data_IF_100469971695
#
_entry.id   IF_100469971695
#
_cell.length_a   1.000
_cell.length_b   1.000
_cell.length_c   1.000
_cell.angle_alpha   90.00
_cell.angle_beta   90.00
_cell.angle_gamma   90.00
#
_symmetry.space_group_name_H-M   'P 1'
#
loop_
_entity.id
_entity.type
_entity.pdbx_description
1 polymer ?
#
# COMPACT_ATOMS: atom_id res chain seq x y z
N UNK A 1 -3.54 -7.90 -21.60
CA UNK A 1 -3.75 -8.28 -20.65
C UNK A 1 -2.90 -7.53 -19.39
N UNK A 2 -2.08 -6.84 -19.47
CA UNK A 2 -1.19 -6.13 -18.38
C UNK A 2 -2.05 -4.65 -18.10
N UNK A 3 -2.45 -3.76 -19.03
CA UNK A 3 -3.10 -2.53 -18.94
C UNK A 3 -4.76 -2.83 -17.52
N UNK A 4 -5.33 -3.79 -18.21
CA UNK A 4 -6.28 -3.91 -17.13
C UNK A 4 -5.99 -4.08 -15.39
N UNK A 5 -4.68 -4.70 -15.41
CA UNK A 5 -4.62 -5.31 -14.24
C UNK A 5 -3.80 -4.12 -13.67
N UNK A 6 -3.05 -3.09 -13.93
CA UNK A 6 -2.99 -1.58 -12.95
C UNK A 6 -3.83 -0.92 -13.23
N UNK A 7 -4.80 -1.08 -14.16
CA UNK A 7 -6.37 -0.13 -14.00
C UNK A 7 -6.98 -0.40 -12.77
N UNK A 8 -6.84 -1.77 -12.20
CA UNK A 8 -7.67 -2.29 -10.89
C UNK A 8 -6.49 -2.07 -10.07
N UNK A 9 -5.60 -1.88 -9.94
CA UNK A 9 -4.32 -1.61 -8.92
C UNK A 9 -4.16 -0.59 -8.17
N UNK A 10 -5.60 0.27 -8.20
CA UNK A 10 -5.89 1.17 -7.71
C UNK A 10 -6.22 1.16 -6.15
N UNK A 11 -5.59 1.09 -4.71
CA UNK A 11 -5.98 1.64 -3.95
C UNK A 11 -7.12 2.46 -3.93
N UNK A 12 -8.44 2.52 -3.44
CA UNK A 12 -9.01 3.83 -3.10
C UNK A 12 -8.43 4.29 -1.77
N UNK A 13 -9.22 5.37 -1.11
CA UNK A 13 -8.59 6.00 0.29
C UNK A 13 -9.31 4.85 1.30
N UNK A 14 -9.94 4.18 1.47
CA UNK A 14 -10.29 2.75 1.75
C UNK A 14 -9.52 1.62 1.89
N UNK A 15 -9.32 1.66 0.90
CA UNK A 15 -7.93 0.47 0.61
C UNK A 15 -6.62 0.77 0.84
N UNK A 16 -6.29 2.03 0.98
CA UNK A 16 -4.90 2.43 1.61
C UNK A 16 -4.74 2.56 3.12
N UNK A 17 -6.05 2.77 3.78
CA UNK A 17 -5.98 2.63 5.34
C UNK A 17 -6.34 1.25 5.75
N UNK A 18 -7.03 0.27 4.65
CA UNK A 18 -6.90 -1.16 5.05
C UNK A 18 -5.46 -1.95 5.20
N UNK A 19 -4.85 -1.41 4.06
CA UNK A 19 -3.47 -2.08 3.58
C UNK A 19 -2.57 -1.28 4.67
N UNK A 20 -2.52 -0.04 4.93
CA UNK A 20 -1.54 0.38 5.90
C UNK A 20 -2.35 -0.48 7.60
N UNK A 21 -3.38 -0.74 7.98
CA UNK A 21 -4.08 -1.03 9.05
C UNK A 21 -3.34 -2.41 9.27
N UNK A 22 -3.28 -3.39 8.10
CA UNK A 22 -3.47 -4.44 8.01
C UNK A 22 -1.68 -4.85 8.07
N UNK A 23 -0.64 -3.71 7.47
CA UNK A 23 0.66 -4.05 7.91
C UNK A 23 1.03 -3.39 8.82
N UNK A 24 0.71 -2.47 9.51
CA UNK A 24 0.94 -2.05 10.79
C UNK A 24 0.14 -3.12 12.19
N UNK A 25 -1.01 -4.05 12.22
CA UNK A 25 -0.81 -5.21 12.66
C UNK A 25 0.00 -6.20 12.76
N UNK A 26 0.30 -6.45 11.39
CA UNK A 26 1.48 -7.54 11.01
C UNK A 26 3.01 -6.93 12.00
N UNK A 27 3.64 -6.02 11.69
CA UNK A 27 4.65 -5.51 11.96
C UNK A 27 4.52 -5.35 14.11
N UNK A 28 3.27 -4.79 14.04
CA UNK A 28 2.93 -4.76 15.73
C UNK A 28 3.11 -6.44 16.72
N UNK A 29 2.53 -7.28 16.01
CA UNK A 29 2.46 -8.83 16.04
C UNK A 29 4.17 -9.12 16.53
N UNK A 30 4.65 -8.81 15.16
CA UNK A 30 6.02 -9.09 15.61
C UNK A 30 6.87 -8.37 16.43
N UNK A 31 6.53 -7.55 17.03
CA UNK A 31 7.24 -6.77 17.78
C UNK A 31 7.45 -7.17 18.78
N UNK A 32 6.06 -7.20 19.46
CA UNK A 32 5.88 -7.73 20.57
C UNK A 32 6.39 -9.28 20.59
N UNK A 33 6.81 -10.10 19.73
CA UNK A 33 7.35 -11.42 19.53
C UNK A 33 8.63 -10.82 19.97
N UNK A 34 9.32 -9.87 19.33
CA UNK A 34 10.90 -9.67 18.88
C UNK A 34 11.35 -8.88 20.35
N UNK A 35 10.58 -8.67 20.88
CA UNK A 35 10.76 -7.34 22.13
C UNK A 35 10.24 -7.65 23.30
N UNK A 36 9.65 -9.29 23.47
CA UNK A 36 9.05 -9.39 24.91
C UNK A 36 9.49 -8.52 26.25
N UNK A 37 10.62 -8.53 26.55
CA UNK A 37 11.71 -8.72 27.53
C UNK A 37 11.54 -6.83 27.59
N UNK A 38 11.10 -6.33 26.88
CA UNK A 38 11.12 -4.20 26.87
C UNK A 38 9.46 -4.47 27.06
N UNK A 39 8.58 -5.15 27.02
CA UNK A 39 7.41 -5.28 27.15
C UNK A 39 6.70 -5.60 28.49
N UNK A 40 7.62 -6.39 29.01
CA UNK A 40 7.63 -6.97 30.61
C UNK A 40 6.70 -8.30 30.40
N UNK A 41 6.68 -9.06 28.99
CA UNK A 41 5.89 -9.94 28.62
C UNK A 41 4.10 -9.64 28.26
N UNK A 42 3.88 -8.12 28.51
CA UNK A 42 2.19 -7.75 28.89
C UNK A 42 1.76 -6.90 27.47
N UNK A 43 0.87 -7.28 26.91
CA UNK A 43 0.05 -6.57 25.80
C UNK A 43 -0.16 -5.07 25.92
N UNK A 44 -0.97 -4.92 26.95
CA UNK A 44 -1.51 -3.66 27.45
C UNK A 44 -0.10 -3.06 28.09
N UNK A 45 1.30 -3.12 27.90
CA UNK A 45 2.36 -2.24 28.14
C UNK A 45 1.99 -1.07 27.35
N UNK A 46 1.78 0.61 28.23
CA UNK A 46 1.73 1.89 27.20
C UNK A 46 2.91 1.88 26.21
N UNK A 47 4.11 1.42 26.64
CA UNK A 47 5.31 1.72 25.00
C UNK A 47 4.79 0.80 24.07
N UNK A 48 4.10 -0.48 24.18
CA UNK A 48 3.89 -1.50 23.04
C UNK A 48 2.39 -1.22 22.59
N UNK A 49 1.76 0.04 23.12
CA UNK A 49 0.44 0.56 22.72
C UNK A 49 0.35 1.66 21.70
N UNK A 50 1.54 2.22 22.06
CA UNK A 50 2.05 3.42 21.36
C UNK A 50 3.29 3.13 19.74
N UNK A 51 3.03 1.65 19.69
CA UNK A 51 3.73 1.38 18.81
C UNK A 51 2.94 1.41 17.06
N UNK A 52 1.67 1.19 17.68
CA UNK A 52 0.64 0.87 16.85
C UNK A 52 0.51 2.34 15.82
N UNK A 53 0.29 2.97 16.68
CA UNK A 53 0.04 4.82 15.86
C UNK A 53 1.06 5.31 15.41
N UNK A 54 2.34 5.00 15.93
CA UNK A 54 3.77 5.13 15.28
C UNK A 54 3.67 4.55 14.16
N UNK A 55 3.71 3.03 14.48
CA UNK A 55 4.09 2.53 12.38
C UNK A 55 2.61 2.53 11.62
N UNK A 56 1.88 2.64 12.49
CA UNK A 56 0.38 3.24 11.21
C UNK A 56 0.69 4.44 10.73
N UNK A 57 1.38 5.48 11.23
CA UNK A 57 1.74 7.15 10.83
C UNK A 57 3.09 6.80 10.06
N UNK A 58 3.68 5.88 10.09
CA UNK A 58 5.18 5.69 9.27
C UNK A 58 4.25 4.57 7.92
N UNK A 59 3.85 3.72 8.23
CA UNK A 59 3.27 3.11 7.28
C UNK A 59 2.54 3.69 5.84
N UNK A 60 1.94 4.61 6.08
CA UNK A 60 0.64 5.48 5.66
C UNK A 60 1.39 6.05 4.36
N UNK A 61 2.52 6.43 4.58
CA UNK A 61 2.87 7.79 3.59
C UNK A 61 3.65 6.68 2.48
N UNK A 62 4.16 5.38 2.82
CA UNK A 62 4.82 4.67 2.07
C UNK A 62 3.69 4.04 0.93
N UNK A 63 2.15 3.47 1.67
CA UNK A 63 1.48 2.75 0.85
C UNK A 63 0.93 3.57 -0.13
N UNK A 64 0.73 5.00 0.69
CA UNK A 64 -0.03 6.31 -0.42
C UNK A 64 1.24 6.18 -1.68
N UNK A 65 2.11 6.59 -1.20
CA UNK A 65 3.93 6.52 -2.21
C UNK A 65 3.54 5.57 -3.17
N UNK A 66 3.47 4.32 -3.05
CA UNK A 66 3.59 3.55 -3.71
C UNK A 66 1.87 2.95 -4.47
N UNK A 67 1.11 3.61 -3.69
CA UNK A 67 -0.47 3.32 -4.75
C UNK A 67 0.07 4.63 -5.95
N UNK A 68 0.63 5.78 -5.37
CA UNK A 68 0.97 6.66 -6.40
C UNK A 68 1.94 6.54 -7.68
N UNK A 69 2.50 5.70 -7.25
CA UNK A 69 3.74 5.27 -8.07
C UNK A 69 2.83 4.28 -9.45
N UNK A 70 1.97 3.44 -8.58
CA UNK A 70 1.49 2.44 -9.57
C UNK A 70 0.23 3.59 -10.28
N UNK A 71 -0.41 4.13 -9.71
CA UNK A 71 -1.20 5.36 -10.84
C UNK A 71 -0.17 5.88 -11.94
N UNK A 72 1.04 6.45 -11.70
CA UNK A 72 1.91 7.01 -12.84
C UNK A 72 2.15 6.03 -13.83
N UNK A 73 2.12 4.83 -13.47
CA UNK A 73 2.63 3.43 -14.33
C UNK A 73 1.58 3.26 -15.17
N UNK A 74 0.33 2.41 -14.73
CA UNK A 74 -1.02 2.54 -15.44
C UNK A 74 -1.50 4.00 -16.65
N UNK A 75 -1.13 4.89 -15.96
CA UNK A 75 -1.57 6.23 -16.83
C UNK A 75 -0.38 6.32 -18.25
N UNK A 76 0.75 5.61 -17.91
CA UNK A 76 1.92 5.65 -18.81
C UNK A 76 1.24 4.50 -19.77
N UNK A 77 1.49 2.97 -19.09
CA UNK A 77 0.65 2.21 -20.10
C UNK A 77 -0.75 2.52 -20.79
N UNK A 78 -1.43 3.34 -20.10
CA UNK A 78 -2.63 3.45 -20.73
C UNK A 78 -2.58 4.44 -21.93
N UNK A 79 -1.73 4.94 -22.02
CA UNK A 79 -1.39 6.25 -23.03
C UNK A 79 -0.72 5.44 -24.52
N UNK A 80 -0.02 4.34 -23.83
CA UNK A 80 0.53 3.61 -24.78
C UNK A 80 -0.70 2.59 -25.54
N UNK A 81 -1.23 2.32 -24.98
CA UNK A 81 -2.42 1.50 -25.64
C UNK A 81 -3.52 2.27 -26.37
N UNK A 82 -3.97 3.57 -25.97
CA UNK A 82 -4.55 4.55 -26.71
C UNK A 82 -4.18 4.63 -27.95
N UNK A 83 -2.82 4.81 -27.73
CA UNK A 83 -1.77 5.63 -29.10
C UNK A 83 -1.49 3.99 -30.29
N UNK A 84 -1.48 2.78 -29.58
CA UNK A 84 -1.58 1.74 -30.45
C UNK A 84 -3.00 1.41 -31.01
N UNK A 85 -3.76 2.08 -30.52
CA UNK A 85 -5.65 1.51 -30.94
C UNK A 85 -5.38 2.58 -32.06
N UNK A 86 -5.46 4.32 -31.79
CA UNK A 86 -5.47 4.76 -32.98
C UNK A 86 -4.71 5.11 -34.33
N UNK A 87 -3.39 4.16 -33.82
CA UNK A 87 -2.54 3.69 -35.24
C UNK A 87 -3.71 2.43 -35.47
N UNK A 88 -3.94 1.62 -35.73
CA UNK A 88 -4.75 0.45 -36.10
C UNK A 88 -6.02 1.02 -36.67
N UNK A 89 -6.91 2.42 -36.09
CA UNK A 89 -7.93 2.93 -36.39
C UNK A 89 -7.88 4.06 -37.92
N UNK A 90 -6.11 4.47 -38.30
CA UNK A 90 -5.94 5.42 -39.40
C UNK A 90 -5.17 3.97 -40.27
N UNK A 91 -5.00 2.51 -40.23
CA UNK A 91 -5.00 1.79 -41.36
C UNK A 91 -5.70 0.76 -41.62
N UNK A 92 -7.26 1.04 -41.17
CA UNK A 92 -8.42 0.76 -41.71
C UNK A 92 -9.07 1.93 -42.96
#
# INVERSE_FOLDING_TARGET
>A
MGVRFISYSYLNVTGIVAVTSILSLFIWAQNFQLNQAVYQANPFHSKFLLVLPITFLLNLPIVWGVNTLVMLLAKVEKRRYEAYLDQLEKEE
#
